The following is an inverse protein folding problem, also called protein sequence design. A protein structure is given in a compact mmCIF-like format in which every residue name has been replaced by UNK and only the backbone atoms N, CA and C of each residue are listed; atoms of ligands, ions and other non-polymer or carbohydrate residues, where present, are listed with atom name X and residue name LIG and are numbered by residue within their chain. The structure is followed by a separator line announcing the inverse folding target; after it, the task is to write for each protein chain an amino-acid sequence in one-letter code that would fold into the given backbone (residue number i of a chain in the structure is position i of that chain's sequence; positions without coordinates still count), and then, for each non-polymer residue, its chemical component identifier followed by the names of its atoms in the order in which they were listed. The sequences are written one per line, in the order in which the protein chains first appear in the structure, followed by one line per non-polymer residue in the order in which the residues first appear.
data_IF_835816269075
#
_entry.id   IF_835816269075
#
_cell.length_a   1.000
_cell.length_b   1.000
_cell.length_c   1.000
_cell.angle_alpha   90.00
_cell.angle_beta   90.00
_cell.angle_gamma   90.00
#
_symmetry.space_group_name_H-M   'P 1'
#
loop_
_entity.id
_entity.type
_entity.pdbx_description
1 polymer ?
#
# COMPACT_ATOMS: atom_id res chain seq x y z
N UNK A 1 -23.90 -9.76 20.13
CA UNK A 1 -23.08 -10.00 19.25
C UNK A 1 -22.33 -10.83 19.92
N UNK A 2 -21.55 -11.87 19.73
CA UNK A 2 -20.34 -12.57 20.76
C UNK A 2 -19.08 -11.73 20.26
N UNK A 3 -18.18 -11.44 21.46
CA UNK A 3 -16.82 -10.51 20.99
C UNK A 3 -16.28 -11.64 20.08
N UNK A 4 -15.38 -11.05 18.96
CA UNK A 4 -14.46 -11.67 18.30
C UNK A 4 -13.09 -12.18 19.02
N UNK A 5 -13.03 -13.44 19.16
CA UNK A 5 -11.77 -14.13 20.06
C UNK A 5 -10.66 -13.54 19.25
N UNK A 6 -9.65 -13.22 20.23
CA UNK A 6 -8.31 -12.71 19.16
C UNK A 6 -7.12 -13.60 19.35
N UNK A 7 -7.19 -14.55 18.55
CA UNK A 7 -6.45 -15.97 18.02
C UNK A 7 -4.82 -14.67 17.27
N UNK A 8 -3.50 -15.18 18.03
CA UNK A 8 -2.82 -14.45 17.40
C UNK A 8 -2.42 -14.30 15.78
N UNK A 9 -2.95 -15.56 14.94
CA UNK A 9 -3.15 -15.00 13.27
C UNK A 9 -4.29 -13.42 13.39
N UNK A 10 -5.42 -13.62 13.67
CA UNK A 10 -6.58 -12.66 13.89
C UNK A 10 -5.55 -10.85 14.24
N UNK A 11 -4.87 -11.52 15.28
CA UNK A 11 -4.34 -10.24 15.72
C UNK A 11 -3.09 -9.62 14.25
N UNK A 12 -2.35 -10.29 13.79
CA UNK A 12 -1.75 -10.17 12.41
C UNK A 12 -2.37 -8.96 11.65
N UNK A 13 -3.78 -9.69 11.32
CA UNK A 13 -4.86 -9.22 10.47
C UNK A 13 -5.16 -8.19 10.53
N UNK A 14 -5.49 -8.09 12.21
CA UNK A 14 -5.85 -6.87 12.28
C UNK A 14 -5.39 -5.97 12.31
N UNK A 15 -3.67 -6.08 12.88
CA UNK A 15 -3.01 -4.57 12.50
C UNK A 15 -2.44 -4.56 11.08
N UNK A 16 -2.86 -5.56 10.30
CA UNK A 16 -2.75 -4.88 8.92
C UNK A 16 -3.81 -4.33 8.28
N UNK A 17 -5.20 -4.21 8.70
CA UNK A 17 -6.26 -3.79 8.56
C UNK A 17 -6.12 -2.42 9.05
N UNK A 18 -5.64 -2.38 9.82
CA UNK A 18 -5.12 -0.69 10.70
C UNK A 18 -3.66 -0.07 9.40
N UNK A 19 -2.54 -0.66 9.23
CA UNK A 19 -1.50 -0.81 8.47
C UNK A 19 -2.32 -0.14 7.37
N UNK A 20 -3.02 -0.64 6.78
CA UNK A 20 -3.66 -0.71 5.28
C UNK A 20 -4.61 0.52 5.77
N UNK A 21 -5.36 0.88 6.56
CA UNK A 21 -6.09 2.32 6.38
C UNK A 21 -5.07 3.29 6.92
N UNK A 22 -4.40 3.17 7.59
CA UNK A 22 -3.45 4.71 7.08
C UNK A 22 -3.04 4.35 6.41
N UNK A 23 -2.52 3.69 5.50
CA UNK A 23 -1.71 3.62 4.08
C UNK A 23 -3.12 4.31 3.19
N UNK A 24 -4.02 3.47 2.99
CA UNK A 24 -5.13 4.38 2.29
C UNK A 24 -5.51 5.97 2.51
N UNK A 25 -5.60 6.78 4.03
CA UNK A 25 -5.77 7.77 3.66
C UNK A 25 -4.00 8.53 3.16
N UNK A 26 -3.46 8.12 3.51
CA UNK A 26 -2.05 8.50 2.57
C UNK A 26 -2.27 8.47 1.16
N UNK A 27 -2.56 7.48 0.84
CA UNK A 27 -2.68 7.48 -0.59
C UNK A 27 -4.24 8.47 -1.35
N UNK A 28 -4.61 8.54 -0.38
CA UNK A 28 -5.93 9.49 -0.69
C UNK A 28 -5.72 10.78 -0.89
N UNK A 29 -4.82 11.45 0.47
CA UNK A 29 -4.36 12.72 0.53
C UNK A 29 -3.68 13.39 -0.77
N UNK A 30 -2.90 11.90 -1.33
CA UNK A 30 -1.52 12.31 -2.27
C UNK A 30 -2.57 12.04 -3.98
N UNK A 31 -3.81 11.22 -3.69
CA UNK A 31 -4.48 11.78 -5.19
C UNK A 31 -5.09 12.86 -5.01
N UNK A 32 -5.95 12.69 -3.99
CA UNK A 32 -6.67 14.71 -4.06
C UNK A 32 -6.21 15.85 -4.08
N UNK A 33 -5.19 15.46 -3.54
CA UNK A 33 -4.21 17.05 -4.02
C UNK A 33 -3.66 16.75 -5.26
N UNK A 34 -2.94 16.08 -6.27
CA UNK A 34 -2.62 16.06 -7.51
C UNK A 34 -3.69 16.18 -8.43
N UNK A 35 -4.74 15.59 -8.35
CA UNK A 35 -6.15 16.19 -9.43
C UNK A 35 -6.00 17.38 -9.01
N UNK A 36 -6.27 18.44 -7.95
CA UNK A 36 -5.98 19.89 -7.96
C UNK A 36 -5.38 20.12 -9.12
N UNK A 37 -4.11 19.73 -9.58
CA UNK A 37 -3.38 20.31 -10.82
C UNK A 37 -4.21 19.83 -11.76
N UNK A 38 -4.49 19.11 -12.19
CA UNK A 38 -4.58 18.17 -13.20
C UNK A 38 -5.05 18.26 -14.46
N UNK A 39 -5.83 19.43 -14.18
CA UNK A 39 -6.81 19.78 -15.33
C UNK A 39 -5.94 20.94 -15.93
N UNK A 40 -4.98 21.73 -15.06
CA UNK A 40 -3.97 22.66 -16.01
C UNK A 40 -2.42 21.73 -16.46
N UNK A 41 -2.30 20.72 -16.00
CA UNK A 41 -1.41 19.51 -16.15
C UNK A 41 -1.84 19.18 -17.71
N UNK A 42 -3.10 18.66 -18.04
CA UNK A 42 -3.69 18.36 -18.92
C UNK A 42 -4.00 19.77 -19.92
N UNK A 43 -3.77 20.49 -20.02
CA UNK A 43 -3.80 21.32 -20.78
C UNK A 43 -2.51 22.21 -21.25
N UNK A 44 -1.85 21.78 -20.33
CA UNK A 44 -0.39 21.94 -21.33
C UNK A 44 0.20 20.63 -21.43
N UNK A 45 -0.63 19.71 -21.44
CA UNK A 45 0.35 18.28 -21.89
C UNK A 45 0.21 18.14 -23.20
N UNK A 46 -1.36 19.04 -23.99
CA UNK A 46 -1.70 19.11 -24.76
C UNK A 46 -0.48 19.75 -26.07
N UNK A 47 0.61 20.38 -25.91
CA UNK A 47 0.91 21.23 -26.37
C UNK A 47 2.69 20.37 -25.75
N UNK A 48 3.03 19.98 -25.07
CA UNK A 48 3.91 19.12 -24.39
C UNK A 48 4.08 17.54 -23.82
N UNK A 49 4.68 17.01 -25.18
CA UNK A 49 5.20 15.44 -24.45
C UNK A 49 5.69 15.33 -23.52
N UNK A 50 6.61 16.12 -22.60
CA UNK A 50 7.30 16.27 -21.22
C UNK A 50 6.27 16.12 -20.20
N UNK A 51 5.19 17.15 -20.09
CA UNK A 51 4.21 17.23 -19.33
C UNK A 51 3.27 15.88 -19.68
N UNK A 52 3.07 15.57 -20.74
CA UNK A 52 2.13 14.71 -20.57
C UNK A 52 2.31 13.47 -19.96
N UNK A 53 3.96 13.21 -20.72
CA UNK A 53 4.37 11.85 -20.03
C UNK A 53 4.66 11.63 -18.52
N UNK A 54 4.95 12.93 -17.71
CA UNK A 54 4.79 13.36 -16.16
C UNK A 54 3.53 12.97 -15.60
N UNK A 55 2.48 13.92 -16.46
CA UNK A 55 1.08 13.78 -16.08
C UNK A 55 0.55 11.87 -15.72
N UNK A 56 1.17 10.94 -16.68
CA UNK A 56 1.08 9.96 -17.02
C UNK A 56 1.86 8.85 -16.01
N UNK A 57 3.20 8.94 -15.92
CA UNK A 57 3.49 8.45 -14.74
C UNK A 57 3.30 8.96 -13.05
N UNK A 58 2.93 10.00 -13.06
CA UNK A 58 1.80 10.54 -11.83
C UNK A 58 0.81 9.29 -11.37
N UNK A 59 -0.60 9.58 -12.49
CA UNK A 59 -1.38 9.02 -12.72
C UNK A 59 -1.09 7.24 -12.24
N UNK A 60 -0.34 6.51 -13.20
CA UNK A 60 0.82 5.18 -12.35
C UNK A 60 0.71 4.97 -11.14
N UNK A 61 1.58 5.65 -10.99
CA UNK A 61 2.49 5.49 -10.13
C UNK A 61 1.08 5.59 -8.47
N UNK A 62 -0.03 6.47 -8.70
CA UNK A 62 -0.80 6.93 -7.57
C UNK A 62 -1.08 5.84 -7.59
N UNK A 63 -2.02 5.21 -8.85
CA UNK A 63 -2.84 4.47 -9.25
C UNK A 63 -2.30 2.92 -8.83
N UNK A 64 -1.14 2.03 -8.97
CA UNK A 64 -0.38 1.36 -8.68
C UNK A 64 -0.38 1.26 -7.08
N UNK A 65 0.14 2.87 -6.70
CA UNK A 65 -0.25 2.68 -4.87
C UNK A 65 -1.66 2.28 -4.16
N UNK A 66 -2.79 2.64 -4.95
CA UNK A 66 -4.10 2.49 -4.58
C UNK A 66 -3.97 1.50 -4.38
N UNK A 67 -4.20 1.04 -5.56
CA UNK A 67 -4.69 -0.44 -6.22
C UNK A 67 -3.59 -1.30 -4.83
N UNK A 68 -2.78 -1.51 -4.57
CA UNK A 68 -1.91 -2.35 -3.79
C UNK A 68 -2.56 -2.03 -2.23
N UNK A 69 -2.89 -1.04 -2.09
CA UNK A 69 -3.76 -0.29 -0.41
C UNK A 69 -5.15 -1.35 -0.62
N UNK A 70 -5.56 -1.08 -1.09
CA UNK A 70 -7.13 -1.60 -1.44
C UNK A 70 -7.37 -3.25 -1.44
N UNK A 71 -6.19 -3.56 -1.65
CA UNK A 71 -6.03 -5.07 -2.14
C UNK A 71 -5.58 -5.77 -0.60
N UNK A 72 -4.57 -4.98 -0.21
CA UNK A 72 -4.07 -5.44 1.10
C UNK A 72 -5.46 -5.39 2.00
N UNK A 73 -5.69 -4.08 2.35
CA UNK A 73 -6.96 -3.62 3.29
C UNK A 73 -8.27 -4.32 3.13
N UNK A 74 -8.88 -5.08 1.90
CA UNK A 74 -9.83 -6.27 1.60
C UNK A 74 -9.21 -7.80 2.32
N UNK A 75 -7.63 -7.68 1.90
CA UNK A 75 -7.50 -9.27 2.17
C UNK A 75 -7.28 -9.24 3.75
N UNK A 76 -6.64 -8.14 4.41
CA UNK A 76 -6.47 -8.52 5.74
C UNK A 76 -7.49 -8.24 6.40
N UNK A 77 -8.64 -7.82 6.23
CA UNK A 77 -9.71 -7.29 6.43
C UNK A 77 -10.57 -9.19 6.38
N UNK A 78 -10.62 -9.72 5.47
CA UNK A 78 -11.26 -11.09 5.68
C UNK A 78 -10.54 -12.05 6.30
N UNK A 79 -9.30 -12.05 6.46
CA UNK A 79 -8.56 -13.10 7.12
C UNK A 79 -8.60 -12.59 8.72
N UNK A 80 -8.61 -11.44 8.73
CA UNK A 80 -9.32 -11.31 10.52
C UNK A 80 -10.03 -11.70 10.76
N UNK A 81 -11.49 -11.23 9.78
CA UNK A 81 -12.68 -11.57 9.88
C UNK A 81 -12.91 -13.45 9.93
N UNK A 82 -12.82 -13.91 8.92
CA UNK A 82 -12.34 -15.36 9.09
C UNK A 82 -10.79 -15.65 8.50
N UNK A 83 -10.51 -16.29 9.48
CA UNK A 83 -8.86 -17.20 9.09
C UNK A 83 -8.80 -18.42 8.24
N UNK A 84 -10.05 -18.88 7.60
CA UNK A 84 -10.31 -19.95 7.07
C UNK A 84 -11.16 -19.46 5.73
N UNK A 85 -11.17 -17.85 5.38
CA UNK A 85 -12.03 -17.62 4.37
C UNK A 85 -11.15 -18.08 2.66
N UNK A 86 -9.62 -18.35 3.06
CA UNK A 86 -8.54 -18.45 1.56
C UNK A 86 -8.78 -20.20 2.32
N UNK A 87 -8.85 -20.87 0.67
CA UNK A 87 -8.23 -22.72 1.13
C UNK A 87 -6.64 -22.33 0.80
N UNK A 88 -6.55 -23.94 2.19
CA UNK A 88 -4.95 -23.69 2.91
C UNK A 88 -4.21 -23.72 1.51
N UNK A 89 -4.20 -24.11 0.51
CA UNK A 89 -3.00 -23.57 -0.84
C UNK A 89 -2.85 -22.10 -0.46
N UNK A 90 -4.28 -21.16 -0.93
CA UNK A 90 -3.77 -19.94 -0.93
C UNK A 90 -3.49 -19.14 0.00
N UNK A 91 -3.84 -19.89 1.42
CA UNK A 91 -3.71 -18.77 2.60
C UNK A 91 -1.75 -19.12 2.38
N UNK A 92 -0.88 -20.26 2.01
CA UNK A 92 0.36 -20.48 1.87
C UNK A 92 0.84 -19.42 0.70
N UNK A 93 0.09 -18.79 -0.41
CA UNK A 93 0.54 -18.31 -1.35
C UNK A 93 0.46 -16.79 -1.22
N UNK A 94 -0.78 -16.40 -0.26
CA UNK A 94 -1.15 -14.74 0.01
C UNK A 94 -0.43 -14.39 0.35
N UNK A 95 0.32 -14.57 1.44
CA UNK A 95 1.49 -13.72 2.37
C UNK A 95 2.49 -13.37 1.63
N UNK A 96 3.13 -14.39 0.25
CA UNK A 96 4.09 -14.12 -0.39
C UNK A 96 3.91 -13.26 -1.10
N UNK A 97 2.43 -13.70 -2.05
CA UNK A 97 2.13 -12.78 -3.16
C UNK A 97 2.07 -11.21 -2.72
N UNK A 98 1.50 -11.07 -1.26
CA UNK A 98 1.16 -9.51 -1.20
C UNK A 98 2.50 -9.10 -0.86
N UNK A 99 3.36 -9.90 0.16
CA UNK A 99 4.82 -9.28 -0.07
C UNK A 99 5.75 -8.76 -1.03
N UNK A 100 5.33 -9.77 -2.15
CA UNK A 100 6.18 -9.15 -3.34
C UNK A 100 5.02 -8.07 -4.26
N UNK A 101 4.30 -8.25 -4.22
CA UNK A 101 3.03 -7.09 -5.14
C UNK A 101 3.65 -5.60 -4.44
N UNK A 102 3.60 -5.54 -2.71
CA UNK A 102 4.22 -4.37 -1.88
C UNK A 102 5.55 -3.72 -2.87
N UNK A 103 6.49 -4.60 -2.11
CA UNK A 103 7.77 -4.27 -2.77
C UNK A 103 8.22 -3.92 -4.36
N UNK A 104 7.17 -4.75 -5.03
CA UNK A 104 7.00 -3.99 -6.53
C UNK A 104 6.50 -3.18 -6.43
N UNK A 105 5.24 -2.34 -6.37
CA UNK A 105 4.71 -1.57 -5.99
C UNK A 105 5.64 -0.31 -5.37
N UNK A 106 6.25 -0.38 -4.09
CA UNK A 106 6.83 0.18 -3.75
C UNK A 106 8.18 0.67 -4.61
N UNK A 107 8.85 -0.30 -5.04
CA UNK A 107 10.02 -0.14 -5.98
C UNK A 107 9.46 0.75 -7.19
N UNK A 108 8.18 0.47 -7.57
CA UNK A 108 8.03 1.18 -9.39
C UNK A 108 7.62 2.73 -8.73
N UNK A 109 7.31 3.37 -7.56
CA UNK A 109 6.76 4.07 -7.17
C UNK A 109 7.72 5.21 -6.62
N UNK A 110 8.60 4.68 -5.81
CA UNK A 110 10.26 4.84 -5.68
C UNK A 110 11.35 5.40 -6.80
N UNK A 111 11.30 4.75 -7.67
CA UNK A 111 11.57 4.85 -9.26
C UNK A 111 11.01 6.19 -9.54
N UNK A 112 10.14 6.77 -9.85
CA UNK A 112 9.93 8.07 -10.04
C UNK A 112 9.62 9.12 -8.66
N UNK A 113 9.04 8.93 -7.74
CA UNK A 113 8.99 9.68 -6.42
C UNK A 113 10.56 10.10 -5.86
N UNK A 114 11.07 9.08 -5.41
CA UNK A 114 12.29 8.97 -4.60
C UNK A 114 13.32 8.33 -5.32
N UNK A 115 13.94 8.42 -6.34
CA UNK A 115 14.96 7.94 -7.10
C UNK A 115 16.07 7.88 -6.40
N UNK A 116 16.40 8.99 -5.12
CA UNK A 116 17.48 8.84 -4.58
C UNK A 116 18.00 7.40 -3.63
N UNK A 117 17.05 8.06 -2.72
CA UNK A 117 16.74 6.95 -1.14
C UNK A 117 15.86 6.42 -1.19
N UNK A 118 14.59 5.97 -1.79
CA UNK A 118 13.66 5.51 -2.02
C UNK A 118 12.41 5.76 -0.95
N UNK A 119 12.87 6.65 -0.50
CA UNK A 119 11.74 7.45 0.67
C UNK A 119 10.98 8.74 0.77
N UNK A 120 12.56 9.90 0.35
CA UNK A 120 11.95 11.31 0.37
C UNK A 120 11.09 11.42 -1.65
N UNK A 121 9.82 11.41 -1.18
CA UNK A 121 9.59 11.87 -2.60
C UNK A 121 9.70 13.39 -2.99
N UNK A 122 10.20 13.50 -4.57
CA UNK A 122 10.54 14.58 -5.04
C UNK A 122 11.20 16.01 -3.69
N UNK A 123 11.40 16.74 -4.48
CA UNK A 123 12.30 18.34 -4.01
C UNK A 123 10.60 18.94 -3.85
N UNK A 124 10.62 19.11 -2.43
CA UNK A 124 9.65 19.95 -1.97
C UNK A 124 9.78 21.45 -2.91
N UNK A 125 9.10 22.32 -3.84
CA UNK A 125 9.19 23.13 -4.26
C UNK A 125 9.21 24.13 -3.64
N UNK A 126 9.32 25.15 -3.02
CA UNK A 126 8.69 26.54 -1.68
C UNK A 126 8.58 27.38 -2.48
N UNK A 127 7.65 27.64 -3.58
CA UNK A 127 7.09 28.06 -4.32
C UNK A 127 5.41 28.65 -4.18
N UNK A 128 5.12 30.03 -3.57
CA UNK A 128 3.80 29.94 -3.70
C UNK A 128 2.33 29.71 -4.72
N UNK A 129 1.56 28.77 -4.04
CA UNK A 129 0.78 27.95 -5.11
C UNK A 129 1.49 26.76 -5.31
N UNK A 130 2.03 26.16 -4.66
CA UNK A 130 2.90 24.56 -4.63
C UNK A 130 2.54 23.98 -3.61
N UNK A 131 1.45 24.08 -2.62
CA UNK A 131 1.14 23.52 -1.05
C UNK A 131 0.73 22.79 -1.32
N UNK A 132 -0.46 22.49 -2.09
CA UNK A 132 -1.27 20.77 -2.47
C UNK A 132 -0.44 20.12 -2.75
N UNK A 133 0.48 20.52 -3.62
CA UNK A 133 1.71 19.55 -4.21
C UNK A 133 2.41 19.22 -3.71
N UNK A 134 3.46 20.16 -2.72
CA UNK A 134 4.42 19.86 -1.22
C UNK A 134 3.30 18.81 -0.26
N UNK A 135 1.95 18.58 0.13
CA UNK A 135 1.68 17.97 0.76
C UNK A 135 1.19 17.16 -0.17
N UNK A 136 0.89 16.45 -1.56
CA UNK A 136 0.52 15.26 -2.23
C UNK A 136 2.10 14.57 -2.04
N UNK A 137 3.09 15.39 -2.13
CA UNK A 137 4.53 14.55 -2.45
C UNK A 137 4.92 13.86 -0.96
N UNK A 138 4.54 14.73 0.01
CA UNK A 138 5.22 13.94 1.73
C UNK A 138 3.31 13.11 2.12
N UNK A 139 2.63 13.18 1.06
CA UNK A 139 1.49 11.69 1.45
C UNK A 139 2.26 10.70 0.73
N UNK A 140 2.73 11.07 -0.08
CA UNK A 140 3.60 9.76 -1.16
C UNK A 140 4.88 8.80 -0.24
N UNK A 141 5.29 10.24 0.31
CA UNK A 141 6.48 9.54 1.28
C UNK A 141 5.82 8.10 2.25
N UNK A 142 4.80 9.42 2.98
CA UNK A 142 3.28 8.55 4.23
C UNK A 142 3.08 6.94 3.05
N UNK A 143 2.86 7.15 2.27
CA UNK A 143 2.32 6.11 1.39
C UNK A 143 3.85 4.98 1.02
N UNK A 144 4.64 5.38 0.59
CA UNK A 144 5.68 4.32 0.73
C UNK A 144 6.38 3.77 1.79
N UNK A 145 6.10 4.88 3.02
CA UNK A 145 6.73 4.17 4.29
C UNK A 145 5.19 3.22 5.01
N UNK A 146 3.97 3.22 4.37
CA UNK A 146 2.96 2.19 5.12
C UNK A 146 3.24 1.00 4.01
N UNK A 147 3.17 1.09 2.77
CA UNK A 147 3.47 0.03 1.60
C UNK A 147 4.45 -0.88 2.55
N UNK A 148 5.92 -0.15 2.95
CA UNK A 148 7.19 -0.89 3.61
C UNK A 148 6.68 -1.40 4.86
N UNK A 149 5.64 -0.90 5.67
CA UNK A 149 5.02 -1.68 6.93
C UNK A 149 4.72 -2.59 6.25
N UNK A 150 2.98 -2.55 5.61
CA UNK A 150 2.86 -3.85 4.87
C UNK A 150 3.83 -4.64 4.51
N UNK A 151 4.85 -4.51 3.58
CA UNK A 151 6.21 -5.45 3.33
C UNK A 151 6.20 -6.31 4.96
N UNK A 152 6.79 -5.85 5.79
CA UNK A 152 7.11 -6.43 6.96
C UNK A 152 6.06 -7.12 7.27
N UNK A 153 5.20 -6.51 7.45
CA UNK A 153 3.82 -7.22 7.92
C UNK A 153 2.79 -8.46 7.50
N UNK A 154 3.53 -8.80 5.88
CA UNK A 154 3.28 -9.98 5.30
C UNK A 154 4.14 -10.62 5.32
N UNK A 155 5.40 -10.53 5.43
CA UNK A 155 6.60 -10.97 5.74
C UNK A 155 6.96 -11.29 6.89
N UNK A 156 6.07 -11.05 8.34
CA UNK A 156 5.93 -11.84 9.16
C UNK A 156 4.56 -12.90 9.45
N UNK A 157 3.38 -12.29 8.63
CA UNK A 157 2.23 -12.98 8.15
C UNK A 157 3.12 -14.82 7.79
N UNK A 158 3.91 -14.59 6.49
CA UNK A 158 4.35 -15.88 6.24
C UNK A 158 5.40 -16.32 6.56
N UNK A 159 6.10 -15.91 7.43
CA UNK A 159 7.09 -16.72 8.55
C UNK A 159 6.26 -17.09 9.53
N UNK A 160 5.30 -16.14 10.00
CA UNK A 160 4.22 -17.20 10.92
C UNK A 160 3.71 -18.16 10.54
N UNK A 161 3.30 -18.30 9.35
CA UNK A 161 1.88 -19.35 8.18
C UNK A 161 3.25 -20.64 8.19
N UNK A 162 4.72 -20.26 7.72
CA UNK A 162 5.67 -21.05 7.70
C UNK A 162 6.63 -22.00 9.09
N UNK A 163 6.32 -21.10 10.26
CA UNK A 163 6.96 -21.36 11.22
C UNK A 163 6.04 -22.28 11.92
N UNK A 164 4.79 -21.68 12.09
CA UNK A 164 3.59 -22.49 13.30
C UNK A 164 3.10 -23.40 12.49
N UNK A 165 3.40 -23.76 11.25
CA UNK A 165 2.72 -24.84 10.74
C UNK A 165 1.11 -24.52 10.53
N UNK A 166 0.28 -24.81 9.36
CA UNK A 166 -0.72 -25.19 9.99
C UNK A 166 -0.76 -27.07 10.21
N UNK A 167 -0.07 -27.37 11.50
CA UNK A 167 0.03 -28.70 11.78
C UNK A 167 0.54 -28.39 13.41
N UNK A 168 -0.07 -28.99 14.03
CA UNK A 168 -0.18 -29.39 15.42
C UNK A 168 -1.25 -28.51 16.02
N UNK A 169 -2.17 -28.53 16.21
CA UNK A 169 -3.57 -28.47 16.77
C UNK A 169 -4.62 -29.40 15.98
N UNK A 170 -4.60 -30.37 15.85
CA UNK A 170 -5.20 -31.53 15.72
C UNK A 170 -4.77 -32.70 16.34
N UNK A 171 -3.55 -32.79 16.74
CA UNK A 171 -3.28 -34.23 17.96
C UNK A 171 -4.22 -34.40 19.32
N UNK A 172 -5.25 -33.95 19.48
CA UNK A 172 -6.16 -34.14 20.21
C UNK A 172 -7.58 -34.11 19.69
N UNK A 173 -7.58 -35.30 18.88
CA UNK A 173 -8.86 -36.15 19.31
C UNK A 173 -8.71 -37.66 19.70
#
# INVERSE_FOLDING_TARGET
MSPIPLSPPRLIHALQTLLALYTAQKSYIAISNLQIYESATEKAAKYSKTIEDELWKTRKTQGVGGVMVVLSLVTSTLLFLDPHFLPRWAMYTTSPALLLAHVFARKYIASYWAPSDGKNAGTRIPVPGMSEYNEASKATEGLLQGLQWLEWSWLAAAAAGGVLGYGDVTLRA
#
